data_IF_104010768600
#
_entry.id   IF_104010768600
#
_cell.length_a   1.000
_cell.length_b   1.000
_cell.length_c   1.000
_cell.angle_alpha   90.00
_cell.angle_beta   90.00
_cell.angle_gamma   90.00
#
_symmetry.space_group_name_H-M   'P 1'
#
loop_
_entity.id
_entity.type
_entity.pdbx_description
1 polymer ?
#
# COMPACT_ATOMS: atom_id res chain seq x y z
N UNK A 1 8.32 4.85 -19.56
CA UNK A 1 6.88 4.81 -19.03
C UNK A 1 6.38 5.84 -18.18
N UNK A 2 6.99 6.54 -17.17
CA UNK A 2 6.42 7.32 -16.05
C UNK A 2 6.13 8.36 -16.62
N UNK A 3 6.53 9.57 -17.70
CA UNK A 3 6.00 10.42 -18.75
C UNK A 3 5.05 10.35 -19.34
N UNK A 4 4.70 9.26 -19.82
CA UNK A 4 3.14 8.87 -20.47
C UNK A 4 2.23 8.50 -19.99
N UNK A 5 2.85 8.38 -18.10
CA UNK A 5 1.12 8.28 -17.39
C UNK A 5 0.42 9.43 -17.07
N UNK A 6 0.89 10.62 -17.48
CA UNK A 6 0.27 12.06 -17.82
C UNK A 6 -0.76 12.05 -18.49
N UNK A 7 -0.99 11.09 -19.56
CA UNK A 7 -1.91 10.77 -20.68
C UNK A 7 -2.86 10.07 -20.24
N UNK A 8 -2.68 9.83 -19.30
CA UNK A 8 -4.30 8.84 -18.66
C UNK A 8 -4.61 9.71 -17.32
N UNK A 9 -6.26 9.89 -17.63
CA UNK A 9 -6.83 10.46 -16.75
C UNK A 9 -7.32 9.63 -15.47
N UNK A 10 -6.66 9.52 -14.15
CA UNK A 10 -7.70 8.36 -13.21
C UNK A 10 -9.03 8.80 -13.01
N UNK A 11 -8.88 10.66 -12.50
CA UNK A 11 -10.16 10.99 -12.24
C UNK A 11 -10.20 12.55 -12.33
N UNK A 12 -11.22 13.13 -13.13
CA UNK A 12 -11.04 14.27 -13.51
C UNK A 12 -10.39 15.30 -12.60
N UNK A 13 -11.55 15.20 -11.72
CA UNK A 13 -10.78 16.29 -9.93
C UNK A 13 -9.95 16.03 -9.57
N UNK A 14 -9.22 14.74 -9.30
CA UNK A 14 -8.22 14.85 -8.91
C UNK A 14 -6.81 14.17 -9.69
N UNK A 15 -7.01 14.38 -11.13
CA UNK A 15 -5.93 15.06 -12.63
C UNK A 15 -5.55 13.55 -12.60
N UNK A 16 -4.05 12.98 -13.16
CA UNK A 16 -3.85 12.00 -14.17
C UNK A 16 -3.30 10.88 -13.19
N UNK A 17 -3.47 9.71 -13.97
CA UNK A 17 -2.14 8.85 -12.95
C UNK A 17 -0.88 8.92 -12.63
N UNK A 18 -0.19 10.23 -13.64
CA UNK A 18 1.07 10.78 -13.57
C UNK A 18 0.60 11.50 -11.60
N UNK A 19 -0.18 12.29 -11.51
CA UNK A 19 -0.21 13.11 -10.29
C UNK A 19 -0.78 12.49 -9.35
N UNK A 20 -1.54 11.16 -9.54
CA UNK A 20 -1.39 10.29 -8.07
C UNK A 20 -0.10 9.56 -8.02
N UNK A 21 0.49 9.48 -8.32
CA UNK A 21 2.15 8.46 -8.71
C UNK A 21 2.83 9.29 -7.85
N UNK A 22 2.45 11.01 -8.05
CA UNK A 22 3.26 11.60 -7.29
C UNK A 22 2.79 11.78 -6.03
N UNK A 23 1.37 11.91 -5.90
CA UNK A 23 0.18 12.12 -4.07
C UNK A 23 1.04 10.81 -3.45
N UNK A 24 1.45 9.67 -4.21
CA UNK A 24 1.26 8.17 -3.04
C UNK A 24 2.82 8.36 -3.35
N UNK A 25 3.91 8.48 -3.91
CA UNK A 25 5.50 8.81 -3.14
C UNK A 25 5.72 9.77 -2.45
N UNK A 26 5.00 11.37 -2.00
CA UNK A 26 4.89 12.13 -1.33
C UNK A 26 4.44 11.48 0.08
N UNK A 27 3.16 10.59 0.13
CA UNK A 27 2.70 9.51 0.91
C UNK A 27 3.60 8.66 1.71
N UNK A 28 4.15 8.29 0.41
CA UNK A 28 4.91 6.76 0.95
C UNK A 28 6.31 7.21 1.79
N UNK A 29 6.77 8.30 1.32
CA UNK A 29 8.17 9.13 1.59
C UNK A 29 7.88 9.41 3.20
N UNK A 30 6.60 10.14 3.47
CA UNK A 30 6.40 10.75 4.86
C UNK A 30 5.95 9.65 5.88
N UNK A 31 5.21 8.35 4.95
CA UNK A 31 4.97 7.00 5.54
C UNK A 31 6.04 6.20 6.27
N UNK A 32 7.01 6.23 5.58
CA UNK A 32 8.37 5.43 5.35
C UNK A 32 9.21 5.09 6.62
N UNK A 33 9.77 6.33 7.42
CA UNK A 33 10.15 6.26 8.71
C UNK A 33 9.56 6.00 10.14
N UNK A 34 7.87 5.75 9.88
CA UNK A 34 7.24 5.66 10.41
C UNK A 34 6.89 4.06 10.91
N UNK A 35 7.14 3.36 9.53
CA UNK A 35 7.09 1.78 9.42
C UNK A 35 8.45 1.47 9.52
N UNK A 36 9.61 2.28 9.82
CA UNK A 36 10.67 1.64 9.50
C UNK A 36 11.45 0.95 8.19
N UNK A 37 10.41 1.49 7.50
CA UNK A 37 11.05 1.39 5.78
C UNK A 37 12.04 2.79 5.46
N UNK A 38 13.11 2.65 3.87
CA UNK A 38 13.71 3.68 3.47
C UNK A 38 12.51 4.64 3.08
N UNK A 39 13.03 5.80 2.85
CA UNK A 39 11.85 6.97 2.39
C UNK A 39 12.19 6.43 0.80
N UNK A 40 13.49 6.60 0.70
CA UNK A 40 14.11 6.67 -0.80
C UNK A 40 13.73 6.06 -1.57
N UNK A 41 13.47 4.32 -1.15
CA UNK A 41 13.08 3.37 -1.97
C UNK A 41 11.34 2.98 -2.11
N UNK A 42 10.63 3.49 -1.12
CA UNK A 42 9.36 3.76 -0.81
C UNK A 42 8.87 4.57 -1.99
N UNK A 43 9.42 5.84 -2.02
CA UNK A 43 9.34 7.13 -3.19
C UNK A 43 9.10 6.18 -4.70
N UNK A 44 10.37 5.78 -4.82
CA UNK A 44 11.13 5.18 -5.96
C UNK A 44 10.17 4.06 -6.31
N UNK A 45 9.51 3.42 -5.32
CA UNK A 45 8.67 2.14 -5.83
C UNK A 45 7.03 3.11 -6.26
N UNK A 46 6.51 4.08 -5.33
CA UNK A 46 5.41 4.70 -5.91
C UNK A 46 5.44 5.35 -7.09
N UNK A 47 6.45 5.82 -7.35
CA UNK A 47 7.02 6.58 -8.66
C UNK A 47 6.51 6.12 -10.21
N UNK A 48 7.01 4.51 -9.97
CA UNK A 48 7.46 3.33 -10.81
C UNK A 48 5.91 2.44 -10.10
N UNK A 49 5.38 2.67 -9.72
CA UNK A 49 3.96 1.84 -9.17
C UNK A 49 2.87 1.23 -10.15
N UNK A 50 2.76 2.09 -11.30
CA UNK A 50 2.44 2.51 -11.90
C UNK A 50 2.38 2.80 -14.00
N UNK A 51 3.47 2.34 -13.87
CA UNK A 51 3.92 2.42 -15.19
C UNK A 51 3.94 1.20 -16.10
N UNK A 52 2.99 0.50 -15.54
CA UNK A 52 3.36 -1.23 -16.35
C UNK A 52 2.26 -0.88 -17.28
N UNK A 53 1.08 0.12 -16.16
CA UNK A 53 -0.58 0.32 -16.91
C UNK A 53 -0.27 1.08 -18.71
N UNK A 54 1.49 1.18 -19.20
CA UNK A 54 1.35 2.04 -20.12
C UNK A 54 2.33 1.03 -21.27
N UNK A 55 2.02 -0.78 -21.15
CA UNK A 55 2.64 -1.58 -21.77
C UNK A 55 1.72 -1.85 -22.37
N UNK A 56 2.12 -2.55 -23.46
CA UNK A 56 0.94 -3.59 -24.39
C UNK A 56 0.71 -5.05 -23.32
N UNK A 57 1.24 -5.48 -22.96
CA UNK A 57 1.44 -6.30 -22.39
C UNK A 57 0.15 -6.27 -20.91
N UNK A 58 0.37 -5.60 -20.25
CA UNK A 58 -1.15 -4.88 -19.22
C UNK A 58 -2.20 -4.61 -19.98
N UNK A 59 -1.92 -3.99 -21.27
CA UNK A 59 -3.31 -3.60 -22.05
C UNK A 59 -3.65 -4.69 -22.64
N UNK A 60 -3.26 -5.91 -22.86
CA UNK A 60 -3.79 -6.96 -23.33
C UNK A 60 -4.11 -7.36 -22.36
N UNK A 61 -3.56 -7.66 -21.12
CA UNK A 61 -3.68 -8.58 -19.58
C UNK A 61 -3.55 -8.01 -18.78
N UNK A 62 -4.65 -7.75 -18.29
CA UNK A 62 -4.53 -6.63 -16.86
C UNK A 62 -4.37 -7.20 -15.76
N UNK A 63 -4.86 -8.71 -15.45
CA UNK A 63 -4.52 -9.53 -14.12
C UNK A 63 -3.18 -9.31 -14.42
N UNK A 64 -1.65 -8.87 -15.53
CA UNK A 64 -0.65 -8.95 -14.94
C UNK A 64 0.07 -7.83 -14.73
N UNK A 65 -1.19 -6.95 -14.05
CA UNK A 65 -0.81 -5.15 -13.57
C UNK A 65 -0.06 -5.81 -12.27
N UNK A 66 1.22 -4.83 -11.78
CA UNK A 66 1.94 -5.31 -10.71
C UNK A 66 2.86 -6.00 -11.39
N UNK A 67 2.45 -7.32 -11.52
CA UNK A 67 3.69 -7.94 -11.93
C UNK A 67 4.75 -7.94 -12.76
N UNK A 68 4.53 -7.51 -14.04
CA UNK A 68 4.84 -7.30 -14.80
C UNK A 68 5.65 -5.66 -14.62
N UNK A 69 5.13 -5.24 -13.85
CA UNK A 69 5.86 -3.67 -12.92
C UNK A 69 7.02 -4.19 -12.60
N UNK A 70 6.88 -4.93 -11.70
CA UNK A 70 8.02 -6.05 -11.28
C UNK A 70 9.33 -6.21 -11.47
N UNK A 71 8.53 -7.17 -12.93
CA UNK A 71 9.29 -7.49 -13.94
C UNK A 71 9.83 -6.89 -14.59
N UNK A 72 9.78 -5.54 -15.21
CA UNK A 72 9.95 -4.67 -16.01
C UNK A 72 11.05 -3.71 -14.80
N UNK A 73 10.74 -3.20 -13.75
CA UNK A 73 11.74 -2.73 -12.91
C UNK A 73 12.93 -3.94 -12.83
N UNK A 74 12.89 -4.79 -12.28
CA UNK A 74 13.77 -5.61 -12.35
C UNK A 74 15.67 -5.69 -13.34
N UNK A 75 14.17 -6.21 -14.70
CA UNK A 75 14.94 -5.83 -16.20
C UNK A 75 15.95 -4.53 -16.36
N UNK A 76 15.35 -3.16 -15.81
CA UNK A 76 15.90 -1.99 -15.80
C UNK A 76 16.42 -1.74 -15.01
N UNK A 77 17.01 -2.81 -13.73
CA UNK A 77 18.00 -2.38 -13.14
C UNK A 77 17.67 -1.51 -11.83
N UNK A 78 15.83 -1.26 -11.15
CA UNK A 78 16.14 -1.22 -9.62
C UNK A 78 16.28 -1.88 -8.80
N UNK A 79 16.36 -1.64 -7.81
CA UNK A 79 16.52 -2.43 -6.40
C UNK A 79 15.34 -3.30 -6.52
N UNK A 80 15.89 -4.58 -5.99
CA UNK A 80 15.00 -5.81 -5.51
C UNK A 80 13.54 -5.88 -4.86
N UNK A 81 13.59 -4.75 -4.13
CA UNK A 81 12.95 -3.94 -2.86
C UNK A 81 11.74 -3.00 -3.26
N UNK A 82 12.43 -2.16 -4.78
CA UNK A 82 11.39 -1.68 -5.19
C UNK A 82 10.49 -2.19 -6.06
N UNK A 83 11.46 -3.23 -7.04
CA UNK A 83 10.42 -4.08 -7.71
C UNK A 83 9.42 -5.03 -7.08
N UNK A 84 10.11 -5.45 -6.38
CA UNK A 84 8.57 -6.39 -4.87
C UNK A 84 7.82 -5.05 -4.50
N UNK A 85 7.74 -4.28 -4.13
CA UNK A 85 6.82 -2.93 -3.44
C UNK A 85 5.81 -2.83 -4.62
N UNK A 86 6.60 -2.96 -6.20
CA UNK A 86 5.42 -2.31 -7.25
C UNK A 86 4.49 -3.70 -7.21
N UNK A 87 4.79 -4.97 -7.42
CA UNK A 87 3.16 -6.11 -7.12
C UNK A 87 2.94 -5.55 -5.70
N UNK A 88 3.28 -5.52 -4.93
CA UNK A 88 2.81 -5.74 -3.35
C UNK A 88 2.10 -4.57 -3.18
N UNK A 89 2.17 -3.70 -4.04
CA UNK A 89 0.86 -2.42 -3.69
C UNK A 89 -0.52 -2.59 -3.99
N UNK A 90 -0.70 -3.84 -4.62
CA UNK A 90 -2.37 -4.62 -5.27
C UNK A 90 -2.89 -4.96 -3.94
N UNK A 91 -2.34 -5.71 -2.68
CA UNK A 91 -1.99 -6.32 -1.86
C UNK A 91 -2.90 -6.13 -0.52
N UNK A 92 -3.37 -6.48 0.37
CA UNK A 92 -4.34 -7.78 -0.48
C UNK A 92 -5.40 -7.38 -1.23
N UNK A 93 -5.89 -8.36 -2.75
CA UNK A 93 -6.65 -8.20 -3.59
C UNK A 93 -7.88 -8.58 -2.83
N UNK A 94 -8.40 -9.09 -2.32
CA UNK A 94 -9.19 -10.15 -1.91
C UNK A 94 -9.13 -10.55 -0.31
N UNK A 95 -10.43 -10.84 -0.01
CA UNK A 95 -10.41 -10.98 1.58
C UNK A 95 -9.38 -12.61 1.88
N UNK A 96 -8.39 -12.70 2.78
CA UNK A 96 -8.06 -13.53 3.10
C UNK A 96 -6.63 -13.98 2.00
N UNK A 97 -6.39 -12.70 1.13
CA UNK A 97 -5.12 -12.87 0.08
C UNK A 97 -3.92 -12.46 1.24
N UNK A 98 -2.52 -12.46 0.15
CA UNK A 98 -1.52 -12.16 1.15
C UNK A 98 -1.46 -10.79 1.15
N UNK A 99 -0.73 -10.76 2.28
CA UNK A 99 -0.23 -8.97 2.60
C UNK A 99 1.33 -9.25 1.91
N UNK A 100 1.42 -7.40 2.05
CA UNK A 100 3.16 -7.31 1.35
C UNK A 100 4.14 -7.93 2.16
N UNK A 101 4.75 -8.53 1.91
CA UNK A 101 6.35 -9.11 2.52
C UNK A 101 6.87 -8.10 3.25
N UNK A 102 7.34 -7.33 2.07
CA UNK A 102 8.29 -6.44 2.31
C UNK A 102 7.89 -4.96 2.97
N UNK A 103 8.45 -3.93 4.33
CA UNK A 103 8.13 -3.08 4.42
C UNK A 103 7.96 -1.94 3.59
N UNK A 104 8.55 -1.66 2.16
CA UNK A 104 8.68 -0.71 1.26
C UNK A 104 7.23 -0.84 0.76
N UNK A 105 6.63 -2.65 0.19
CA UNK A 105 5.47 -2.54 -0.39
C UNK A 105 4.42 -2.64 0.26
N UNK A 106 4.82 -2.85 1.72
CA UNK A 106 3.25 -2.79 2.85
C UNK A 106 3.24 -0.59 2.73
N UNK A 107 4.11 0.02 3.35
CA UNK A 107 4.17 1.08 3.52
C UNK A 107 3.55 1.81 1.89
N UNK A 108 3.84 1.14 0.92
CA UNK A 108 3.71 1.52 -0.61
C UNK A 108 1.75 1.49 -0.73
N UNK A 109 1.71 -0.20 -0.55
CA UNK A 109 0.10 -0.65 -0.42
C UNK A 109 -1.06 0.21 0.00
N UNK A 110 -0.33 0.89 1.81
CA UNK A 110 -1.17 1.98 2.94
C UNK A 110 -1.50 2.98 2.09
N UNK A 111 -0.07 3.86 1.48
CA UNK A 111 -0.42 4.76 0.25
C UNK A 111 -0.95 5.06 -0.46
N UNK A 112 -1.40 3.93 -1.76
CA UNK A 112 -1.85 3.74 -2.55
C UNK A 112 -3.44 4.00 -1.72
N UNK A 113 -3.87 3.36 -0.99
CA UNK A 113 -5.04 3.20 -0.16
C UNK A 113 -5.50 4.21 0.00
N UNK A 114 -5.02 4.61 0.94
CA UNK A 114 -5.43 6.54 1.21
C UNK A 114 -5.09 7.36 0.20
N UNK A 115 -4.35 7.16 -0.57
CA UNK A 115 -4.75 8.10 -1.57
C UNK A 115 -6.07 7.89 -2.36
N UNK A 116 -6.17 6.81 -2.65
CA UNK A 116 -7.92 6.48 -3.46
C UNK A 116 -9.13 6.84 -2.18
N UNK A 117 -8.58 6.49 -0.69
CA UNK A 117 -10.01 6.67 0.03
C UNK A 117 -9.89 8.21 0.32
N UNK A 118 -9.36 9.04 0.71
CA UNK A 118 -9.23 10.77 0.94
C UNK A 118 -9.79 11.04 -0.14
N UNK A 119 -8.87 10.74 -1.69
CA UNK A 119 -8.95 11.06 -2.89
C UNK A 119 -10.84 11.50 -3.48
N UNK A 120 -11.05 10.35 -3.26
CA UNK A 120 -13.05 10.41 -3.79
C UNK A 120 -13.59 10.48 -2.60
N UNK A 121 -13.52 10.46 -1.42
CA UNK A 121 -14.39 11.12 -0.40
C UNK A 121 -14.41 12.45 -0.63
N UNK A 122 -13.29 13.28 -0.82
CA UNK A 122 -12.96 14.70 -0.85
C UNK A 122 -13.50 14.90 -2.04
N UNK A 123 -13.66 14.44 -2.98
CA UNK A 123 -14.53 14.61 -4.55
C UNK A 123 -16.39 14.54 -4.68
N UNK A 124 -16.45 14.14 -2.85
CA UNK A 124 -17.82 13.44 -3.15
C UNK A 124 -18.11 12.47 -3.83
N UNK A 125 -17.74 11.32 -4.16
CA UNK A 125 -17.69 9.92 -4.32
C UNK A 125 -17.74 8.78 -3.34
N UNK A 126 -18.18 9.42 -2.33
CA UNK A 126 -18.69 7.62 -1.49
C UNK A 126 -19.10 6.55 -1.93
N UNK A 127 -19.22 5.30 -1.76
CA UNK A 127 -19.99 3.88 -2.88
C UNK A 127 -21.06 3.93 -2.10
N UNK A 128 -22.77 4.00 -2.72
CA UNK A 128 -23.32 3.92 -2.47
C UNK A 128 -24.21 2.99 -2.67
N UNK A 129 -24.67 1.93 -1.91
CA UNK A 129 -25.41 0.84 -1.42
C UNK A 129 -24.66 -0.29 -2.93
N UNK A 130 -24.95 -0.73 -3.65
CA UNK A 130 -24.32 -1.92 -4.43
C UNK A 130 -23.38 -1.12 -5.62
N UNK A 131 -23.13 0.21 -5.44
CA UNK A 131 -22.50 0.89 -6.47
C UNK A 131 -21.06 1.24 -5.63
N UNK A 132 -20.10 0.64 -5.71
CA UNK A 132 -18.50 1.09 -5.60
C UNK A 132 -17.61 0.48 -6.72
N UNK A 133 -17.66 1.48 -7.69
CA UNK A 133 -16.82 1.47 -9.07
C UNK A 133 -14.98 1.56 -8.57
N UNK A 134 -14.39 2.49 -7.62
CA UNK A 134 -13.49 1.96 -7.37
C UNK A 134 -13.15 1.45 -6.31
N UNK A 135 -13.74 0.35 -5.80
CA UNK A 135 -14.01 -0.50 -5.09
C UNK A 135 -13.17 -0.13 -3.59
N UNK A 136 -13.88 1.02 -2.92
CA UNK A 136 -13.09 1.58 -1.84
C UNK A 136 -13.97 0.60 -0.31
N UNK A 137 -14.55 -0.10 -0.36
CA UNK A 137 -14.92 -0.85 0.76
C UNK A 137 -13.59 -1.98 0.86
N UNK A 138 -13.35 -2.39 -0.45
CA UNK A 138 -11.92 -3.37 -0.73
C UNK A 138 -10.63 -2.76 0.09
N UNK A 139 -10.77 -1.58 -0.95
CA UNK A 139 -9.21 -0.39 -0.28
C UNK A 139 -9.53 -0.19 1.26
N UNK A 140 -10.81 0.09 1.86
CA UNK A 140 -10.88 0.06 3.25
C UNK A 140 -10.32 -1.15 4.23
N UNK A 141 -10.62 -2.21 3.76
CA UNK A 141 -10.28 -3.54 4.40
C UNK A 141 -9.24 -3.98 4.17
N UNK A 142 -8.60 -3.85 3.14
CA UNK A 142 -7.00 -3.83 2.69
C UNK A 142 -6.15 -2.58 3.52
N UNK A 143 -6.66 -1.29 3.78
CA UNK A 143 -5.76 -0.65 4.84
C UNK A 143 -5.58 -0.95 5.71
N UNK A 144 -7.14 -1.34 6.80
CA UNK A 144 -6.93 -2.26 8.01
C UNK A 144 -6.09 -3.08 8.40
N UNK A 145 -6.21 -4.51 7.24
CA UNK A 145 -4.89 -5.17 7.57
C UNK A 145 -3.68 -5.17 7.13
N UNK A 146 -3.53 -4.11 6.49
CA UNK A 146 -1.72 -3.41 6.36
C UNK A 146 -1.56 -2.61 7.64
N UNK A 147 -2.31 -1.94 8.19
CA UNK A 147 -1.90 -1.74 9.65
C UNK A 147 -1.36 -2.31 11.00
N UNK A 148 -2.85 -3.58 10.65
CA UNK A 148 -2.47 -4.60 11.92
C UNK A 148 -1.02 -5.20 11.90
N UNK A 149 -0.80 -5.08 10.39
CA UNK A 149 0.45 -6.16 9.86
C UNK A 149 1.70 -5.41 10.21
N UNK A 150 1.52 -4.14 9.91
CA UNK A 150 2.69 -3.02 10.69
C UNK A 150 2.80 -3.25 12.09
N UNK A 151 1.85 -2.70 12.61
CA UNK A 151 1.72 -3.29 14.33
C UNK A 151 2.10 -4.06 14.97
N UNK A 152 1.82 -5.79 14.59
CA UNK A 152 2.08 -6.73 14.64
C UNK A 152 4.10 -6.94 14.34
N UNK A 153 4.50 -6.59 13.35
CA UNK A 153 5.57 -6.03 12.88
C UNK A 153 6.53 -5.44 13.88
N UNK A 154 6.23 -4.17 14.17
CA UNK A 154 6.30 -3.30 14.60
C UNK A 154 6.67 -3.72 16.84
N UNK A 155 5.81 -4.13 16.88
CA UNK A 155 5.85 -4.94 18.52
C UNK A 155 6.48 -6.15 18.65
N UNK A 156 6.77 -7.21 17.46
CA UNK A 156 7.92 -8.50 17.21
C UNK A 156 9.25 -7.82 16.89
N UNK A 157 9.44 -6.73 16.87
CA UNK A 157 10.81 -5.86 16.36
C UNK A 157 11.00 -5.43 17.67
N UNK A 158 10.47 -4.69 18.16
CA UNK A 158 10.65 -4.21 19.62
C UNK A 158 11.26 -5.10 20.47
N UNK A 159 10.15 -5.79 20.93
CA UNK A 159 10.20 -7.64 21.68
C UNK A 159 11.71 -8.04 21.07
N UNK A 160 11.92 -8.66 19.75
CA UNK A 160 13.20 -8.61 19.60
C UNK A 160 14.88 -8.11 20.03
N UNK A 161 14.38 -7.04 20.06
CA UNK A 161 15.15 -5.87 20.97
C UNK A 161 15.48 -6.05 22.46
N UNK A 162 14.65 -6.60 22.84
CA UNK A 162 14.74 -6.89 24.61
C UNK A 162 14.44 -8.39 25.05
N UNK A 163 15.86 -8.90 24.51
CA UNK A 163 15.93 -10.20 24.72
C UNK A 163 16.15 -10.13 25.87
N UNK A 164 15.08 -11.12 26.67
CA UNK A 164 16.05 -11.62 28.03
C UNK A 164 14.33 -10.86 29.52
N UNK A 165 14.18 -9.76 29.50
CA UNK A 165 13.16 -9.35 30.61
C UNK A 165 11.35 -9.47 30.53
N UNK A 166 10.94 -9.62 29.17
CA UNK A 166 9.81 -9.49 29.01
C UNK A 166 9.29 -10.79 28.80
N UNK A 167 8.01 -11.14 30.16
CA UNK A 167 7.28 -11.97 30.45
C UNK A 167 6.18 -11.58 28.75
N UNK A 168 6.23 -12.95 28.14
CA UNK A 168 5.51 -12.59 27.15
C UNK A 168 3.44 -12.99 27.27
N UNK A 169 3.34 -13.45 28.36
CA UNK A 169 2.19 -13.11 29.12
C UNK A 169 1.64 -11.76 29.46
N UNK A 170 2.41 -10.88 29.29
CA UNK A 170 2.29 -9.38 29.94
C UNK A 170 1.98 -8.62 28.59
N UNK A 171 2.71 -9.05 27.43
CA UNK A 171 2.62 -8.71 25.91
C UNK A 171 1.43 -9.15 25.53
N UNK A 172 0.68 -10.05 25.28
CA UNK A 172 -0.63 -11.10 24.71
C UNK A 172 -1.23 -9.98 25.77
N UNK A 173 -1.54 -9.48 26.80
CA UNK A 173 -2.18 -8.75 27.62
C UNK A 173 -2.51 -7.31 27.31
N UNK A 174 -1.15 -6.89 26.38
CA UNK A 174 -1.11 -5.43 26.25
C UNK A 174 -2.06 -5.39 24.71
N UNK A 175 -1.40 -6.35 24.08
CA UNK A 175 -2.11 -6.93 22.46
C UNK A 175 -3.64 -6.49 22.17
N UNK A 176 -4.10 -7.66 23.78
CA UNK A 176 -5.57 -8.12 23.99
C UNK A 176 -5.95 -6.65 24.64
N UNK A 177 -5.75 -5.87 24.69
CA UNK A 177 -5.94 -4.93 25.49
C UNK A 177 -6.27 -3.82 24.41
N UNK A 178 -5.55 -3.65 23.29
CA UNK A 178 -5.16 -2.30 22.14
C UNK A 178 -6.66 -3.14 21.73
N UNK A 179 -6.65 -4.17 21.09
CA UNK A 179 -7.60 -4.96 20.33
C UNK A 179 -8.70 -4.71 21.35
N UNK A 180 -9.60 -5.03 22.24
CA UNK A 180 -10.47 -4.75 22.81
C UNK A 180 -10.61 -3.25 23.01
N UNK A 181 -9.97 -1.93 23.29
CA UNK A 181 -10.19 -1.14 22.83
C UNK A 181 -10.62 -0.71 21.80
N UNK A 182 -9.89 -1.03 20.55
CA UNK A 182 -10.46 -0.66 19.01
C UNK A 182 -11.74 -1.21 18.68
N UNK A 183 -12.32 -2.44 19.68
CA UNK A 183 -13.35 -2.92 19.97
C UNK A 183 -14.63 -2.52 19.83
N UNK A 184 -14.54 -1.96 21.21
CA UNK A 184 -15.01 -0.89 22.03
C UNK A 184 -16.01 0.05 21.66
N UNK A 185 -15.31 1.20 20.71
CA UNK A 185 -15.56 2.36 19.87
C UNK A 185 -16.51 1.99 19.04
N UNK A 186 -17.45 1.21 18.63
CA UNK A 186 -18.67 1.43 18.05
C UNK A 186 -19.80 1.21 18.83
#
# INVERSE_FOLDING_TARGET
HLAALKKIVFQDKLGTVYDRSVRIANLSRALAPLCGADPVLCERAAMLSKCDLMTNMVGEFADLQGLMGRYYALNDGEPAEVAEAIDEQYRPRFAGDDLPAGLTGAVLAIAEKLDTLSGLFAIGQPPTGSKDPFALRRAAIGLRESFLYLEISAILYFLSRFKGEIDIRNLLGLAFSVYSLAMTKN
#
